data_IF_024301336605
#
_entry.id   IF_024301336605
#
_cell.length_a   1.000
_cell.length_b   1.000
_cell.length_c   1.000
_cell.angle_alpha   90.00
_cell.angle_beta   90.00
_cell.angle_gamma   90.00
#
_symmetry.space_group_name_H-M   'P 1'
#
loop_
_entity.id
_entity.type
_entity.pdbx_description
1 polymer ?
#
# COMPACT_ATOMS: atom_id res chain seq x y z
N UNK A 1 -21.70 -9.48 1.57
CA UNK A 1 -20.75 -7.84 2.10
C UNK A 1 -20.76 -7.53 0.65
N UNK A 2 -20.28 -6.29 0.13
CA UNK A 2 -19.32 -6.11 -0.94
C UNK A 2 -17.87 -6.40 -0.44
N UNK A 3 -17.38 -6.67 -2.28
CA UNK A 3 -16.11 -7.07 -2.45
C UNK A 3 -15.42 -6.24 -2.91
N UNK A 4 -14.03 -5.66 -1.80
CA UNK A 4 -13.32 -4.41 -2.50
C UNK A 4 -12.29 -5.11 -2.78
N UNK A 5 -11.30 -4.92 -4.05
CA UNK A 5 -9.95 -5.25 -4.57
C UNK A 5 -8.92 -4.13 -3.95
N UNK A 6 -7.64 -4.36 -3.87
CA UNK A 6 -6.80 -3.93 -3.71
C UNK A 6 -5.08 -3.73 -4.49
N UNK A 7 -5.27 -2.89 -4.86
CA UNK A 7 -4.27 -2.94 -6.23
C UNK A 7 -2.76 -2.35 -5.34
N UNK A 8 -1.61 -2.69 -5.58
CA UNK A 8 -0.50 -2.57 -4.51
C UNK A 8 0.56 -2.41 -5.78
N UNK A 9 1.13 -0.58 -5.82
CA UNK A 9 2.39 -0.40 -6.41
C UNK A 9 2.98 -0.31 -5.91
N UNK A 10 4.40 -1.05 -5.72
CA UNK A 10 5.33 -0.63 -5.51
C UNK A 10 6.84 -1.21 -6.09
N UNK A 11 7.82 -0.88 -6.37
CA UNK A 11 9.16 -1.09 -6.56
C UNK A 11 9.22 -1.28 -8.29
N UNK A 12 8.06 -0.30 -8.55
CA UNK A 12 7.92 -0.18 -10.57
C UNK A 12 7.02 -1.73 -10.65
N UNK A 13 6.46 -2.29 -9.95
CA UNK A 13 5.52 -3.59 -9.87
C UNK A 13 4.23 -3.39 -9.42
N UNK A 14 3.29 -3.82 -10.23
CA UNK A 14 1.88 -3.58 -10.03
C UNK A 14 0.82 -5.23 -9.36
N UNK A 15 1.23 -5.22 -8.60
CA UNK A 15 0.32 -6.41 -7.90
C UNK A 15 -1.42 -6.27 -7.64
N UNK A 16 -2.00 -6.87 -8.65
CA UNK A 16 -3.69 -6.66 -8.24
C UNK A 16 -4.04 -8.02 -7.87
N UNK A 17 -5.26 -7.59 -6.83
CA UNK A 17 -6.00 -8.69 -6.13
C UNK A 17 -6.89 -8.68 -6.86
N UNK A 18 -7.39 -10.25 -7.27
CA UNK A 18 -8.38 -10.57 -8.48
C UNK A 18 -9.15 -11.19 -7.50
N UNK A 19 -9.08 -11.58 -6.11
CA UNK A 19 -9.67 -12.30 -5.04
C UNK A 19 -10.59 -10.88 -4.27
N UNK A 20 -10.43 -10.24 -3.98
CA UNK A 20 -10.62 -9.17 -3.35
C UNK A 20 -11.45 -9.54 -1.90
N UNK A 21 -11.58 -8.61 -0.87
CA UNK A 21 -12.12 -8.63 0.53
C UNK A 21 -13.42 -8.06 0.93
N UNK A 22 -13.80 -9.00 1.71
CA UNK A 22 -15.52 -8.16 1.90
C UNK A 22 -15.17 -7.32 3.16
N UNK A 23 -16.12 -6.48 2.51
CA UNK A 23 -16.00 -5.09 3.71
C UNK A 23 -17.51 -4.56 4.06
N UNK A 24 -18.08 -3.99 5.34
CA UNK A 24 -19.64 -3.62 5.13
C UNK A 24 -19.47 -2.40 4.65
N UNK A 25 -18.66 -1.61 4.20
CA UNK A 25 -19.15 -0.23 3.59
C UNK A 25 -17.41 0.03 3.28
N UNK A 26 -17.09 1.36 2.43
CA UNK A 26 -15.92 2.20 1.61
C UNK A 26 -15.46 1.98 2.98
N UNK A 27 -15.51 2.75 4.25
CA UNK A 27 -14.78 3.47 4.95
C UNK A 27 -14.00 2.56 6.22
N UNK A 28 -14.36 0.82 6.19
CA UNK A 28 -14.01 0.37 6.12
C UNK A 28 -13.08 -0.49 5.24
N UNK A 29 -13.11 -0.87 4.18
CA UNK A 29 -11.79 -1.16 3.01
C UNK A 29 -10.98 -0.24 2.88
N UNK A 30 -11.30 1.54 3.29
CA UNK A 30 -10.33 2.12 3.10
C UNK A 30 -9.59 1.79 4.38
N UNK A 31 -10.05 1.88 5.17
CA UNK A 31 -8.99 1.19 6.87
C UNK A 31 -8.32 0.24 6.97
N UNK A 32 -8.64 -0.97 6.29
CA UNK A 32 -8.00 -1.85 5.31
C UNK A 32 -6.93 -1.71 4.54
N UNK A 33 -7.52 -0.75 3.37
CA UNK A 33 -6.07 -0.60 2.68
C UNK A 33 -5.09 -0.09 2.86
N UNK A 34 -5.56 1.31 4.54
CA UNK A 34 -4.00 1.90 5.20
C UNK A 34 -3.17 1.12 5.42
N UNK A 35 -4.22 -0.24 6.28
CA UNK A 35 -2.99 -1.09 7.22
C UNK A 35 -2.34 -1.72 6.43
N UNK A 36 -2.57 -2.20 5.12
CA UNK A 36 -1.86 -2.49 4.18
C UNK A 36 -0.25 -1.81 3.49
N UNK A 37 -0.80 0.03 3.29
CA UNK A 37 -0.32 0.47 3.20
C UNK A 37 1.37 1.13 4.17
N UNK A 38 0.62 0.58 5.44
CA UNK A 38 1.52 0.59 6.54
C UNK A 38 2.29 -0.42 6.90
N UNK A 39 1.54 -1.32 6.40
CA UNK A 39 2.74 -2.89 6.75
C UNK A 39 3.80 -2.86 5.70
N UNK A 40 3.53 -2.16 4.39
CA UNK A 40 4.66 -2.48 2.91
C UNK A 40 5.94 -1.43 3.74
N UNK A 41 5.50 -0.39 4.11
CA UNK A 41 6.06 0.70 4.67
C UNK A 41 7.11 0.18 5.71
N UNK A 42 6.83 -0.81 6.43
CA UNK A 42 7.81 -1.34 7.29
C UNK A 42 8.87 -1.58 6.49
N UNK A 43 8.86 -2.56 5.62
CA UNK A 43 10.08 -2.87 4.47
C UNK A 43 10.78 -1.71 3.61
N UNK A 44 12.25 -1.52 3.63
CA UNK A 44 12.56 -0.17 3.30
C UNK A 44 12.09 -0.28 1.78
N UNK A 45 12.06 -1.76 1.29
CA UNK A 45 12.01 -1.45 -0.70
C UNK A 45 10.40 -1.14 -0.68
N UNK A 46 9.61 -0.95 -0.19
CA UNK A 46 8.22 -0.94 -0.29
C UNK A 46 7.71 0.16 0.47
N UNK A 47 8.76 1.31 0.86
CA UNK A 47 8.18 2.70 1.62
C UNK A 47 7.25 3.36 0.85
N UNK A 48 7.55 3.46 -0.45
CA UNK A 48 6.77 4.10 -1.30
C UNK A 48 5.78 3.17 -2.19
N UNK A 49 5.40 2.39 -1.46
CA UNK A 49 4.39 1.66 -1.83
C UNK A 49 2.86 2.41 -1.73
N UNK A 50 2.29 2.67 -3.16
CA UNK A 50 0.70 2.86 -3.52
C UNK A 50 -0.26 1.89 -3.18
N UNK A 51 -1.26 2.22 -2.21
CA UNK A 51 -2.28 1.09 -2.12
C UNK A 51 -3.58 1.73 -2.91
N UNK A 52 -4.35 1.46 -3.97
CA UNK A 52 -5.34 1.72 -4.23
C UNK A 52 -6.98 0.75 -3.77
N UNK A 53 -7.66 1.44 -3.62
CA UNK A 53 -8.81 0.42 -2.90
C UNK A 53 -9.67 0.86 -3.60
N UNK A 54 -10.70 -0.11 -4.81
CA UNK A 54 -11.54 -0.13 -5.18
C UNK A 54 -13.06 -1.00 -4.84
N UNK A 55 -14.16 -0.19 -5.18
CA UNK A 55 -15.58 -1.01 -4.92
C UNK A 55 -15.68 -1.58 -5.95
N UNK A 56 -16.71 -2.43 -5.55
CA UNK A 56 -16.95 -3.84 -6.03
C UNK A 56 -17.46 -3.58 -7.55
N UNK A 57 -17.40 -2.44 -8.25
CA UNK A 57 -18.03 -1.44 -9.59
C UNK A 57 -16.28 -1.31 -10.09
N UNK A 58 -15.25 -1.52 -9.73
CA UNK A 58 -14.07 -0.98 -10.15
C UNK A 58 -13.78 0.34 -10.22
N UNK A 59 -14.73 0.92 -9.54
CA UNK A 59 -14.26 2.34 -8.98
C UNK A 59 -13.50 2.79 -8.21
N UNK A 60 -12.51 3.54 -8.72
CA UNK A 60 -11.39 3.93 -7.28
C UNK A 60 -12.29 4.95 -6.50
N UNK A 61 -12.16 4.14 -5.09
CA UNK A 61 -12.37 4.94 -3.62
C UNK A 61 -11.22 5.76 -3.11
N UNK A 62 -9.78 5.07 -3.24
CA UNK A 62 -9.45 5.49 -2.43
C UNK A 62 -7.87 5.24 -2.77
N UNK A 63 -6.85 6.30 -2.99
CA UNK A 63 -5.69 5.77 -3.63
C UNK A 63 -4.88 6.25 -1.65
N UNK A 64 -3.69 5.46 -1.46
CA UNK A 64 -3.46 5.56 0.28
C UNK A 64 -1.85 5.27 -0.43
N UNK A 65 -1.30 5.84 0.59
CA UNK A 65 0.45 5.49 1.15
C UNK A 65 0.47 5.32 2.29
N UNK A 66 1.65 4.84 2.77
CA UNK A 66 1.74 4.83 4.17
C UNK A 66 1.29 6.14 4.82
N UNK A 67 1.02 6.06 6.34
CA UNK A 67 0.98 6.98 7.13
C UNK A 67 2.05 7.31 8.31
N UNK A 68 2.85 6.32 7.85
CA UNK A 68 4.34 6.63 8.70
C UNK A 68 5.55 6.42 7.58
N UNK A 69 4.83 7.07 6.22
CA UNK A 69 5.83 7.40 5.35
C UNK A 69 6.61 8.82 6.19
N UNK A 70 7.77 8.70 6.12
CA UNK A 70 8.46 10.08 6.76
C UNK A 70 8.21 10.68 5.22
N UNK A 71 8.27 12.15 5.31
CA UNK A 71 8.29 12.81 4.07
C UNK A 71 9.63 12.65 3.58
N UNK A 72 10.29 13.18 2.06
CA UNK A 72 10.82 12.46 1.24
C UNK A 72 12.33 13.32 2.24
N UNK A 73 12.25 13.99 2.82
CA UNK A 73 13.54 15.08 3.31
C UNK A 73 13.93 14.54 4.49
N UNK A 74 13.16 13.60 5.33
CA UNK A 74 13.17 12.86 6.51
C UNK A 74 13.64 11.41 6.37
N UNK A 75 13.32 10.80 5.02
CA UNK A 75 14.07 9.49 4.93
C UNK A 75 15.45 9.50 4.78
N UNK A 76 15.98 8.94 6.48
CA UNK A 76 17.42 8.24 6.46
C UNK A 76 17.49 7.41 5.15
N UNK A 77 18.73 7.71 4.23
CA UNK A 77 19.15 6.87 3.31
C UNK A 77 19.78 5.67 4.17
N UNK A 78 19.52 4.59 3.42
CA UNK A 78 20.04 2.68 4.32
C UNK A 78 21.32 3.11 4.46
N UNK A 79 22.15 2.31 5.79
CA UNK A 79 23.55 2.38 5.56
C UNK A 79 24.05 1.49 4.33
N UNK A 80 24.65 1.89 3.00
CA UNK A 80 25.43 1.20 1.58
C UNK A 80 25.87 0.03 2.88
N UNK A 81 25.44 -1.04 2.21
CA UNK A 81 25.89 -2.16 2.95
C UNK A 81 27.36 -2.44 2.05
N UNK A 82 28.70 -2.02 2.78
CA UNK A 82 30.11 -2.04 2.04
C UNK A 82 30.42 -3.66 1.91
N UNK A 83 30.30 -3.79 0.69
CA UNK A 83 30.93 -5.15 0.40
C UNK A 83 32.34 -5.37 1.18
N UNK A 84 32.16 -6.13 1.77
CA UNK A 84 33.68 -6.82 2.70
C UNK A 84 34.28 -7.47 1.65
N UNK A 85 34.98 -6.87 0.31
CA UNK A 85 36.45 -7.79 0.49
C UNK A 85 37.44 -7.83 0.69
#
# INVERSE_FOLDING_TARGET
>A
MPRYMYHIHAAGVTSRDQAGKQHPNDGRAVAYGQLIADELAEEYEYRGAIVDVLAPSGRLIARLVSSRALPPWLQSTPPAQRALH
#
